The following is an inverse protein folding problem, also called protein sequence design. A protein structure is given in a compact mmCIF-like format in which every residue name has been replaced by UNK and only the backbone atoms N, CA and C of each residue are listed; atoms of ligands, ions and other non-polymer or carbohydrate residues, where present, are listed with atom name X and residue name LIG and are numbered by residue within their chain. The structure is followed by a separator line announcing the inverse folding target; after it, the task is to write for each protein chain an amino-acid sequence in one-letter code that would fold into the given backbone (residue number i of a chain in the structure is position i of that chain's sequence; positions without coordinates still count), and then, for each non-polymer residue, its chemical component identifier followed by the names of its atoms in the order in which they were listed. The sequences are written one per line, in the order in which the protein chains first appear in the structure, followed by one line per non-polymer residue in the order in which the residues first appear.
data_IF_748113929977
#
_entry.id   IF_748113929977
#
_cell.length_a   1.000
_cell.length_b   1.000
_cell.length_c   1.000
_cell.angle_alpha   90.00
_cell.angle_beta   90.00
_cell.angle_gamma   90.00
#
_symmetry.space_group_name_H-M   'P 1'
#
loop_
_entity.id
_entity.type
_entity.pdbx_description
1 polymer ?
#
# COMPACT_ATOMS: atom_id res chain seq x y z
N UNK A 1 0.67 20.66 -7.65
CA UNK A 1 -0.18 19.55 -7.65
C UNK A 1 0.21 18.22 -7.32
N UNK A 2 -0.65 16.87 -8.07
CA UNK A 2 0.15 15.53 -7.86
C UNK A 2 1.59 14.85 -8.70
N UNK A 3 1.96 15.90 -10.01
CA UNK A 3 2.82 16.13 -10.49
C UNK A 3 4.04 16.33 -9.69
N UNK A 4 3.83 17.59 -9.11
CA UNK A 4 4.97 17.82 -7.92
C UNK A 4 5.61 16.83 -6.79
N UNK A 5 4.24 16.17 -6.60
CA UNK A 5 4.51 15.36 -5.52
C UNK A 5 4.94 14.18 -5.92
N UNK A 6 4.51 13.27 -6.70
CA UNK A 6 4.84 12.47 -7.38
C UNK A 6 6.31 12.32 -8.23
N UNK A 7 7.08 13.69 -8.41
CA UNK A 7 7.84 13.43 -9.09
C UNK A 7 9.20 13.48 -7.14
N UNK A 8 8.81 14.11 -6.42
CA UNK A 8 9.28 13.98 -4.79
C UNK A 8 9.02 12.37 -4.23
N UNK A 9 9.09 11.46 -4.73
CA UNK A 9 8.74 10.29 -4.01
C UNK A 9 9.82 9.92 -4.28
N UNK A 10 10.23 9.06 -2.77
CA UNK A 10 11.25 8.26 -3.14
C UNK A 10 10.31 6.14 -2.60
N UNK A 11 10.53 5.83 -4.46
CA UNK A 11 10.17 4.65 -4.45
C UNK A 11 10.73 3.28 -4.04
N UNK A 12 12.28 3.45 -2.99
CA UNK A 12 12.58 2.73 -2.80
C UNK A 12 12.73 2.41 -1.94
N UNK A 13 12.00 3.73 -0.80
CA UNK A 13 11.94 3.46 0.74
C UNK A 13 10.39 3.33 1.09
N UNK A 14 10.02 2.44 2.15
CA UNK A 14 8.67 2.55 2.19
C UNK A 14 8.22 2.71 3.68
N UNK A 15 7.98 3.73 4.05
CA UNK A 15 8.06 4.61 5.88
C UNK A 15 7.13 4.34 6.54
N UNK A 16 6.06 3.75 5.47
CA UNK A 16 4.19 3.86 6.39
C UNK A 16 4.21 2.05 6.62
N UNK A 17 4.14 1.92 7.99
CA UNK A 17 3.65 0.50 8.39
C UNK A 17 2.65 0.74 8.48
N UNK A 18 1.86 -0.12 7.36
CA UNK A 18 0.35 -0.71 7.67
C UNK A 18 0.17 -1.88 9.11
N UNK A 19 -0.40 -1.12 9.87
CA UNK A 19 -0.66 -2.47 10.87
C UNK A 19 -1.97 -2.72 11.12
N UNK A 20 -2.27 -4.09 11.22
CA UNK A 20 -3.76 -5.17 11.14
C UNK A 20 -3.90 -4.87 12.60
N UNK A 21 -5.14 -4.49 12.74
CA UNK A 21 -6.27 -4.29 13.57
C UNK A 21 -6.86 -5.65 13.77
N UNK A 22 -7.32 -6.24 15.07
CA UNK A 22 -7.69 -7.80 15.01
C UNK A 22 -8.66 -7.89 16.04
N UNK A 23 -8.99 -6.69 16.80
CA UNK A 23 -10.50 -6.62 17.33
C UNK A 23 -10.62 -5.31 17.56
N UNK A 24 -12.24 -5.04 18.10
CA UNK A 24 -12.31 -3.64 18.33
C UNK A 24 -11.46 -2.72 19.71
N UNK A 25 -11.50 -3.84 20.41
CA UNK A 25 -11.06 -4.01 21.74
C UNK A 25 -9.23 -2.92 21.56
N UNK A 26 -8.79 -3.78 20.91
CA UNK A 26 -7.17 -3.05 20.01
C UNK A 26 -7.17 -1.78 19.13
N UNK A 27 -8.10 -2.01 18.40
CA UNK A 27 -8.49 -0.35 18.46
C UNK A 27 -8.24 0.58 19.14
N UNK A 28 -9.75 0.34 20.04
CA UNK A 28 -9.99 1.97 20.56
C UNK A 28 -8.41 1.99 21.41
N UNK A 29 -8.28 0.52 22.23
CA UNK A 29 -6.50 1.03 22.76
C UNK A 29 -5.84 1.95 22.14
N UNK A 30 -5.09 1.37 20.94
CA UNK A 30 -4.34 2.07 20.00
C UNK A 30 -4.80 3.12 19.89
N UNK A 31 -6.07 3.74 19.73
CA UNK A 31 -6.67 5.47 19.29
C UNK A 31 -6.11 5.97 20.78
N UNK A 32 -6.86 5.42 21.84
CA UNK A 32 -6.89 6.18 22.52
C UNK A 32 -5.55 6.68 23.29
N UNK A 33 -5.02 5.76 23.47
CA UNK A 33 -3.33 5.73 24.11
C UNK A 33 -2.59 6.02 22.78
N UNK A 34 -2.87 6.16 21.77
CA UNK A 34 -2.11 6.82 20.51
C UNK A 34 -0.64 5.82 20.28
N UNK A 35 -0.73 4.70 19.88
CA UNK A 35 0.08 3.48 19.97
C UNK A 35 -0.04 2.48 18.94
N UNK A 36 1.04 2.06 18.27
CA UNK A 36 1.44 0.72 17.69
C UNK A 36 1.89 -0.28 17.90
N UNK A 37 1.96 -1.68 17.79
CA UNK A 37 2.64 -2.65 18.43
C UNK A 37 3.01 -3.73 18.12
N UNK A 38 4.07 -4.31 17.71
CA UNK A 38 4.46 -5.60 16.82
C UNK A 38 5.45 -6.17 17.12
N UNK A 39 5.32 -7.64 17.26
CA UNK A 39 6.40 -8.85 17.63
C UNK A 39 7.73 -7.73 17.02
N UNK A 40 8.72 -7.93 17.57
CA UNK A 40 10.34 -7.15 17.23
C UNK A 40 10.57 -8.54 15.93
N UNK A 41 10.29 -9.53 16.03
CA UNK A 41 10.85 -10.55 14.78
C UNK A 41 10.28 -10.21 13.82
N UNK A 42 9.38 -9.37 13.56
CA UNK A 42 8.20 -8.86 12.31
C UNK A 42 9.09 -7.64 11.61
N UNK A 43 10.08 -7.14 12.26
CA UNK A 43 10.69 -5.70 11.77
C UNK A 43 11.95 -6.47 11.88
N UNK A 44 12.53 -5.92 10.39
CA UNK A 44 14.26 -5.78 10.17
C UNK A 44 14.44 -4.54 9.99
N UNK A 45 15.94 -4.48 10.58
CA UNK A 45 16.74 -3.62 10.32
C UNK A 45 16.24 -1.93 8.55
N UNK A 46 15.83 -2.93 7.34
CA UNK A 46 15.80 -2.71 6.56
C UNK A 46 14.48 -1.81 6.34
N UNK A 47 13.34 -2.58 6.88
CA UNK A 47 12.12 -1.62 7.28
C UNK A 47 12.30 0.01 8.17
N UNK A 48 13.74 0.30 8.99
CA UNK A 48 13.63 1.28 9.50
C UNK A 48 14.13 2.56 8.56
N UNK A 49 14.13 3.50 8.85
CA UNK A 49 13.20 4.28 9.83
C UNK A 49 11.91 3.93 9.15
N UNK A 50 10.16 4.01 9.89
CA UNK A 50 9.00 3.95 10.35
C UNK A 50 8.60 5.53 10.44
N UNK A 51 8.55 6.12 9.67
CA UNK A 51 7.65 7.61 9.86
C UNK A 51 5.94 7.49 10.67
N UNK A 52 5.30 6.71 10.21
CA UNK A 52 4.09 6.83 9.96
C UNK A 52 3.31 5.40 10.24
N UNK A 53 2.00 4.95 10.97
CA UNK A 53 1.09 3.78 10.58
C UNK A 53 0.15 4.05 10.82
N UNK A 54 -0.30 3.45 9.68
CA UNK A 54 -1.55 3.36 9.25
C UNK A 54 -2.55 2.12 9.63
N UNK A 55 -3.40 2.27 10.18
CA UNK A 55 -4.43 1.29 10.57
C UNK A 55 -5.18 0.64 9.72
N UNK A 56 -5.23 -0.92 9.65
CA UNK A 56 -6.14 -1.92 8.79
C UNK A 56 -6.75 -2.66 9.83
N UNK A 57 -8.38 -2.60 9.52
CA UNK A 57 -9.79 -2.95 10.12
C UNK A 57 -9.85 -4.07 8.73
N UNK A 58 -10.03 -5.36 9.24
CA UNK A 58 -9.91 -6.49 8.15
C UNK A 58 -11.25 -6.37 7.93
N UNK A 59 -11.76 -6.87 7.03
CA UNK A 59 -13.36 -7.15 6.78
C UNK A 59 -14.10 -8.46 7.50
N UNK A 60 -13.39 -9.44 8.09
CA UNK A 60 -13.45 -10.34 9.11
C UNK A 60 -14.17 -9.87 10.10
N UNK A 61 -13.34 -8.60 10.86
CA UNK A 61 -13.66 -8.57 12.25
C UNK A 61 -14.80 -7.40 12.12
N UNK A 62 -14.71 -5.87 11.01
CA UNK A 62 -15.37 -4.91 11.03
C UNK A 62 -15.88 -4.59 10.05
N UNK A 63 -16.61 -5.52 9.21
CA UNK A 63 -17.16 -5.72 8.02
C UNK A 63 -17.58 -4.63 7.35
N UNK A 64 -18.55 -3.88 7.27
CA UNK A 64 -18.56 -2.78 6.34
C UNK A 64 -17.87 -1.08 6.95
N UNK A 65 -17.29 -1.65 7.96
CA UNK A 65 -16.05 -0.62 9.00
C UNK A 65 -14.66 -1.00 8.01
N UNK A 66 -14.50 -2.04 7.69
CA UNK A 66 -13.06 -2.13 6.90
C UNK A 66 -12.12 -1.48 5.95
N UNK A 67 -11.08 -1.66 5.95
CA UNK A 67 -10.08 -0.29 5.46
C UNK A 67 -9.37 -0.14 6.45
N UNK A 68 -8.89 0.78 5.60
CA UNK A 68 -7.78 2.01 6.10
C UNK A 68 -8.34 3.32 6.30
N UNK A 69 -8.25 3.87 7.64
CA UNK A 69 -9.36 5.53 7.92
C UNK A 69 -7.66 6.13 8.49
N UNK A 70 -7.39 5.82 9.46
CA UNK A 70 -6.65 6.51 10.25
C UNK A 70 -4.91 6.37 9.97
N UNK A 71 -4.44 7.18 10.40
CA UNK A 71 -2.68 7.03 10.07
C UNK A 71 -2.17 8.02 11.28
N UNK A 72 -1.14 7.71 11.98
CA UNK A 72 -0.34 8.54 12.54
C UNK A 72 0.93 8.44 12.62
N UNK A 73 1.82 10.22 12.50
CA UNK A 73 3.02 10.15 12.97
C UNK A 73 3.54 9.42 13.67
N UNK A 74 4.92 8.80 13.56
CA UNK A 74 5.46 7.84 14.88
C UNK A 74 6.77 8.98 15.35
N UNK A 75 6.41 9.13 16.82
CA UNK A 75 7.23 9.97 17.48
C UNK A 75 8.52 9.61 17.81
N UNK A 76 8.31 8.26 18.43
CA UNK A 76 9.25 7.11 18.73
C UNK A 76 8.91 5.69 18.83
N UNK A 77 10.05 5.01 18.83
CA UNK A 77 10.00 3.54 18.56
C UNK A 77 10.77 2.84 20.33
N UNK A 78 10.12 2.23 20.56
CA UNK A 78 10.45 1.56 22.27
C UNK A 78 10.18 0.01 21.96
N UNK A 79 11.40 -0.48 22.11
CA UNK A 79 11.80 -2.50 22.84
C UNK A 79 11.04 -2.30 23.79
N UNK A 80 10.37 -3.20 23.75
CA UNK A 80 9.54 -3.12 25.59
C UNK A 80 8.81 -5.12 25.37
N UNK A 81 8.76 -5.72 26.80
CA UNK A 81 8.27 -6.87 26.90
C UNK A 81 6.77 -6.74 26.60
N UNK A 82 6.13 -7.44 25.92
CA UNK A 82 4.56 -7.50 25.70
C UNK A 82 3.83 -7.48 27.09
N UNK A 83 4.07 -8.04 28.02
CA UNK A 83 3.64 -7.65 29.59
C UNK A 83 3.69 -5.98 29.95
N UNK A 84 5.00 -5.30 29.24
CA UNK A 84 4.77 -3.82 29.39
C UNK A 84 3.62 -3.27 28.63
N UNK A 85 3.13 -3.75 27.60
CA UNK A 85 1.49 -2.99 27.00
C UNK A 85 0.53 -3.30 27.78
N UNK A 86 0.73 -2.32 28.89
CA UNK A 86 -0.52 -2.77 29.95
C UNK A 86 -1.81 -1.72 29.36
N UNK A 87 -2.34 -0.96 28.36
CA UNK A 87 -3.49 -0.72 27.60
C UNK A 87 -3.66 -2.33 26.85
N UNK A 88 -3.22 -3.33 26.62
CA UNK A 88 -4.06 -4.32 26.24
C UNK A 88 -2.99 -5.55 26.98
N UNK A 89 -3.29 -5.70 28.61
CA UNK A 89 -2.73 -7.19 29.02
C UNK A 89 -2.71 -8.16 28.61
N UNK A 90 -1.76 -8.73 28.64
CA UNK A 90 -0.88 -9.90 28.15
C UNK A 90 0.22 -10.49 29.09
N UNK A 91 0.10 -11.73 29.35
CA UNK A 91 1.34 -12.17 30.07
C UNK A 91 2.12 -12.68 29.38
N UNK A 92 3.21 -11.97 29.02
CA UNK A 92 4.45 -12.63 28.14
C UNK A 92 5.90 -11.98 27.88
N UNK A 93 6.64 -12.32 27.83
CA UNK A 93 8.04 -11.52 27.82
C UNK A 93 9.02 -11.19 26.64
N UNK A 94 7.58 -12.42 25.36
CA UNK A 94 8.59 -11.26 24.18
C UNK A 94 8.85 -10.27 23.83
N UNK A 95 9.43 -9.98 23.05
CA UNK A 95 9.79 -8.33 23.15
C UNK A 95 8.94 -7.95 21.70
N UNK A 96 8.39 -7.01 21.71
CA UNK A 96 7.75 -6.01 20.87
C UNK A 96 8.43 -4.76 20.54
N UNK A 97 8.35 -4.16 19.39
CA UNK A 97 8.34 -2.87 19.51
C UNK A 97 6.70 -1.74 19.74
N UNK A 98 7.13 -1.20 20.20
CA UNK A 98 5.72 -0.30 20.66
C UNK A 98 6.28 0.99 19.92
N UNK A 99 5.24 1.83 19.23
CA UNK A 99 5.49 2.72 18.19
C UNK A 99 4.22 3.77 19.20
N UNK A 100 5.35 5.03 19.65
CA UNK A 100 4.50 5.91 20.12
C UNK A 100 3.92 6.81 18.88
N UNK A 101 2.59 7.19 18.90
CA UNK A 101 1.99 8.02 17.93
C UNK A 101 1.40 9.51 18.60
N UNK A 102 1.95 10.30 17.85
CA UNK A 102 2.12 11.76 17.68
C UNK A 102 0.06 11.76 17.93
N UNK A 103 -0.79 11.57 17.11
CA UNK A 103 -2.00 11.99 16.87
C UNK A 103 -3.17 10.83 15.78
N UNK A 104 -3.86 10.08 16.14
CA UNK A 104 -4.29 9.59 14.73
C UNK A 104 -5.36 10.49 14.45
N UNK A 105 -5.07 10.45 12.80
CA UNK A 105 -5.67 11.84 11.87
C UNK A 105 -6.72 10.46 10.90
N UNK A 106 -7.68 11.08 10.30
CA UNK A 106 -8.50 10.38 9.08
C UNK A 106 -7.83 10.90 8.09
N UNK A 107 -8.21 10.12 7.07
CA UNK A 107 -8.01 10.17 5.98
C UNK A 107 -9.23 11.05 5.19
N UNK A 108 -10.02 11.53 5.82
CA UNK A 108 -11.56 11.81 5.02
C UNK A 108 -12.40 10.91 4.45
N UNK A 109 -11.70 9.50 4.21
CA UNK A 109 -12.52 8.73 3.21
C UNK A 109 -11.27 6.92 4.12
N UNK A 110 -11.65 5.77 3.25
CA UNK A 110 -11.86 4.42 3.74
C UNK A 110 -10.69 4.25 2.34
N UNK A 111 -9.27 3.65 2.33
CA UNK A 111 -8.91 3.00 1.58
C UNK A 111 -9.41 1.60 1.03
N UNK A 112 -10.43 0.68 0.49
CA UNK A 112 -10.92 -0.29 0.54
C UNK A 112 -10.44 -1.67 0.47
N UNK A 113 -10.84 -2.52 1.27
CA UNK A 113 -10.55 -4.05 0.57
C UNK A 113 -10.99 -4.53 -0.84
N UNK A 114 -10.14 -4.84 -1.13
CA UNK A 114 -10.67 -5.13 -2.47
C UNK A 114 -9.30 -6.29 -2.95
N UNK A 115 -9.83 -7.70 -3.33
CA UNK A 115 -8.74 -8.47 -3.58
C UNK A 115 -8.51 -9.48 -2.60
N UNK A 116 -7.53 -8.64 -1.37
CA UNK A 116 -7.03 -9.45 -0.52
C UNK A 116 -6.74 -7.58 0.27
N UNK A 117 -6.19 -8.22 1.53
CA UNK A 117 -5.92 -6.86 2.40
C UNK A 117 -4.40 -7.21 3.15
N UNK A 118 -4.73 -6.90 4.22
CA UNK A 118 -3.07 -6.60 5.43
C UNK A 118 -3.33 -8.07 6.67
N UNK A 119 -2.60 -8.79 6.28
CA UNK A 119 -2.72 -10.49 7.06
C UNK A 119 -2.22 -9.90 8.61
N UNK A 120 -0.72 -9.18 8.75
CA UNK A 120 -0.56 -8.48 10.06
C UNK A 120 0.26 -7.56 10.04
N UNK A 121 1.83 -7.32 9.27
CA UNK A 121 2.00 -5.73 8.71
C UNK A 121 2.20 -5.58 7.53
N UNK A 122 2.17 -4.68 7.02
CA UNK A 122 2.53 -4.47 5.23
C UNK A 122 2.98 -2.69 5.19
N UNK A 123 3.89 -2.34 4.18
CA UNK A 123 4.71 -1.37 4.29
C UNK A 123 3.97 -0.15 2.91
N UNK A 124 4.37 0.51 2.83
CA UNK A 124 3.90 1.58 1.66
C UNK A 124 4.65 2.73 2.12
N UNK A 125 4.21 4.12 1.48
CA UNK A 125 4.62 5.27 1.48
C UNK A 125 3.35 6.43 1.68
N UNK A 126 3.93 7.53 2.58
CA UNK A 126 2.84 8.23 2.44
C UNK A 126 2.41 8.81 1.15
N UNK A 127 2.90 8.99 -0.19
CA UNK A 127 1.82 9.50 -1.21
C UNK A 127 1.18 8.48 -1.41
N UNK A 128 1.45 7.21 -1.68
CA UNK A 128 0.63 5.93 -1.80
C UNK A 128 -1.18 6.29 -0.92
N UNK A 129 -0.35 6.34 0.43
CA UNK A 129 -1.38 6.23 1.32
C UNK A 129 -2.45 7.84 1.29
N UNK A 130 -2.09 8.92 0.95
CA UNK A 130 -2.48 9.68 0.32
C UNK A 130 -3.74 9.46 -0.96
N UNK A 131 -3.20 8.88 -1.59
CA UNK A 131 -3.85 8.77 -3.31
C UNK A 131 -4.51 7.78 -3.76
N UNK A 132 -4.14 6.45 -3.05
CA UNK A 132 -4.50 4.74 -3.56
C UNK A 132 -5.83 5.10 -2.65
N UNK A 133 -7.33 4.38 -3.48
CA UNK A 133 -8.80 4.43 -3.40
C UNK A 133 -8.50 2.65 -2.27
N UNK A 134 -7.65 2.03 -3.11
CA UNK A 134 -7.71 0.40 -2.91
C UNK A 134 -6.82 -0.04 -1.82
N UNK A 135 -6.91 -1.12 -1.10
CA UNK A 135 -5.76 -1.53 -0.23
C UNK A 135 -4.59 -2.20 -1.35
N UNK A 136 -4.57 -3.04 -2.29
CA UNK A 136 -3.20 -3.78 -3.29
C UNK A 136 -2.85 -2.37 -4.25
N UNK A 137 -3.40 -1.11 -4.23
CA UNK A 137 -2.47 -0.33 -5.18
C UNK A 137 -1.72 0.59 -4.22
N UNK A 138 -1.70 0.43 -2.47
CA UNK A 138 -0.47 0.45 -1.54
C UNK A 138 1.04 -0.20 -1.61
N UNK A 139 0.62 -1.27 -2.54
CA UNK A 139 2.00 -1.61 -2.72
C UNK A 139 2.71 -2.08 -4.42
N UNK A 140 2.18 -0.51 -5.15
CA UNK A 140 2.94 -0.35 -6.33
C UNK A 140 4.18 0.59 -5.85
N UNK A 141 5.17 -0.13 -6.74
CA UNK A 141 6.56 0.04 -6.45
C UNK A 141 7.43 1.12 -7.26
N UNK A 142 6.65 1.87 -8.27
CA UNK A 142 7.68 2.76 -8.81
C UNK A 142 6.22 3.66 -10.08
N UNK A 143 6.84 4.89 -9.97
CA UNK A 143 6.32 5.99 -10.95
C UNK A 143 5.15 5.37 -11.84
N UNK A 144 6.07 4.89 -12.83
CA UNK A 144 5.53 4.56 -14.23
C UNK A 144 3.97 3.58 -13.74
N UNK A 145 4.21 2.60 -12.68
CA UNK A 145 2.99 1.51 -12.57
C UNK A 145 1.65 2.63 -11.94
N UNK A 146 2.40 3.82 -10.89
CA UNK A 146 1.17 4.66 -10.42
C UNK A 146 0.56 5.34 -11.26
N UNK A 147 1.56 6.05 -12.61
CA UNK A 147 1.11 6.78 -13.37
C UNK A 147 0.18 5.67 -14.54
N UNK A 148 0.75 4.16 -14.73
CA UNK A 148 -0.35 3.45 -15.79
C UNK A 148 -1.72 2.99 -15.03
N UNK A 149 -1.90 2.80 -13.72
CA UNK A 149 -2.79 2.41 -12.95
C UNK A 149 -3.74 3.90 -12.95
N UNK A 150 -3.14 5.58 -13.15
CA UNK A 150 -4.38 6.48 -13.51
C UNK A 150 -4.70 6.73 -14.69
N UNK A 151 -4.28 6.12 -15.63
CA UNK A 151 -4.90 6.10 -16.73
C UNK A 151 -5.70 5.21 -16.68
N UNK A 152 -5.28 3.99 -16.52
CA UNK A 152 -6.26 2.64 -16.47
C UNK A 152 -7.51 2.84 -16.02
N UNK A 153 -7.80 3.84 -14.65
CA UNK A 153 -8.81 3.91 -13.71
C UNK A 153 -9.95 4.70 -14.78
N UNK A 154 -9.23 5.57 -15.09
CA UNK A 154 -10.40 6.34 -16.11
C UNK A 154 -10.85 5.45 -17.79
N UNK A 155 -10.72 4.72 -17.88
CA UNK A 155 -10.67 3.48 -18.91
C UNK A 155 -11.72 2.21 -17.70
N UNK A 156 -11.33 1.61 -17.03
CA UNK A 156 -12.12 0.55 -16.65
C UNK A 156 -11.78 0.68 -14.54
N UNK A 157 -13.15 -0.44 -14.64
CA UNK A 157 -12.83 -0.84 -12.70
C UNK A 157 -12.35 -1.80 -12.17
N UNK A 158 -12.01 -2.78 -13.60
CA UNK A 158 -11.63 -4.09 -13.25
C UNK A 158 -10.56 -4.58 -13.66
N UNK A 159 -9.70 -3.70 -13.48
CA UNK A 159 -8.23 -4.25 -13.39
C UNK A 159 -7.85 -4.66 -12.05
N UNK A 160 -7.10 -5.76 -11.85
CA UNK A 160 -5.98 -6.26 -10.38
C UNK A 160 -4.88 -5.60 -10.66
N UNK A 161 -4.31 -5.22 -9.38
CA UNK A 161 -2.89 -5.19 -9.50
C UNK A 161 -2.45 -6.96 -9.42
N UNK A 162 -1.22 -7.01 -10.37
CA UNK A 162 -0.17 -8.75 -9.80
C UNK A 162 0.56 -7.88 -8.91
N UNK A 163 0.26 -8.72 -7.68
CA UNK A 163 1.29 -8.28 -6.83
C UNK A 163 2.57 -9.36 -6.40
N UNK A 164 3.34 -9.37 -7.52
CA UNK A 164 4.59 -10.64 -7.53
C UNK A 164 5.76 -9.93 -7.13
N UNK A 165 6.77 -10.42 -6.21
CA UNK A 165 8.17 -9.81 -5.42
C UNK A 165 8.71 -9.36 -6.62
N UNK A 166 8.79 -10.06 -7.93
CA UNK A 166 9.94 -9.97 -8.96
C UNK A 166 8.95 -8.65 -10.14
N UNK A 167 7.85 -8.58 -10.38
CA UNK A 167 6.87 -8.21 -11.34
C UNK A 167 5.63 -6.98 -10.95
N UNK A 168 5.65 -6.14 -11.03
CA UNK A 168 4.58 -5.40 -10.87
C UNK A 168 3.71 -4.64 -11.82
N UNK A 169 2.56 -5.23 -11.77
CA UNK A 169 1.51 -5.03 -13.19
C UNK A 169 0.58 -5.02 -13.31
N UNK A 170 -0.47 -5.26 -13.75
CA UNK A 170 -2.01 -4.86 -13.98
C UNK A 170 -2.49 -5.74 -15.12
N UNK A 171 -3.63 -6.81 -14.49
CA UNK A 171 -4.70 -7.81 -15.34
C UNK A 171 -5.77 -7.04 -15.30
N UNK A 172 -6.25 -7.21 -16.82
CA UNK A 172 -7.85 -6.95 -17.12
C UNK A 172 -8.09 -7.26 -17.94
N UNK A 173 -9.39 -8.30 -17.73
CA UNK A 173 -9.93 -9.17 -18.62
C UNK A 173 -8.40 -10.06 -19.19
N UNK A 174 -8.73 -10.37 -20.81
CA UNK A 174 -7.21 -11.72 -20.93
C UNK A 174 -6.01 -10.65 -21.22
N UNK A 175 -6.22 -9.65 -20.59
CA UNK A 175 -5.01 -9.01 -21.17
C UNK A 175 -4.17 -9.02 -19.53
N UNK A 176 -2.54 -8.31 -19.84
CA UNK A 176 -1.84 -8.44 -18.44
C UNK A 176 -0.94 -7.03 -19.10
N UNK A 177 -0.42 -6.51 -18.65
CA UNK A 177 0.40 -5.80 -18.33
C UNK A 177 1.68 -6.23 -17.52
N UNK A 178 2.96 -5.75 -18.11
CA UNK A 178 4.26 -6.06 -16.99
C UNK A 178 5.26 -4.88 -17.09
N UNK A 179 5.92 -4.69 -16.27
CA UNK A 179 6.71 -3.72 -16.13
C UNK A 179 8.52 -4.55 -15.75
N UNK A 180 9.03 -4.67 -16.97
CA UNK A 180 10.37 -5.09 -16.90
C UNK A 180 11.26 -4.87 -17.95
N UNK A 181 12.54 -4.93 -17.33
CA UNK A 181 13.40 -4.25 -18.30
C UNK A 181 13.96 -3.21 -19.13
N UNK A 182 13.07 -1.95 -18.07
CA UNK A 182 12.65 -0.48 -18.75
C UNK A 182 11.35 -0.43 -19.62
N UNK A 183 11.00 -1.86 -19.67
CA UNK A 183 9.51 -1.86 -20.08
C UNK A 183 8.27 -1.74 -20.12
N UNK A 184 7.41 -1.51 -20.44
CA UNK A 184 5.87 -1.29 -20.39
C UNK A 184 5.54 -2.52 -21.35
N UNK A 185 5.09 -4.16 -20.95
CA UNK A 185 4.61 -5.00 -22.24
C UNK A 185 3.50 -5.40 -21.75
N UNK A 186 2.58 -5.36 -23.12
CA UNK A 186 1.42 -5.87 -23.12
C UNK A 186 1.29 -7.12 -23.33
N UNK A 187 0.24 -8.00 -22.68
CA UNK A 187 0.55 -9.32 -23.24
C UNK A 187 -0.97 -9.84 -23.81
N UNK A 188 -1.62 -10.35 -24.57
CA UNK A 188 -2.93 -10.95 -24.85
C UNK A 188 -2.43 -12.62 -24.70
N UNK A 189 -3.72 -13.49 -24.95
CA UNK A 189 -3.73 -14.73 -25.14
C UNK A 189 -2.25 -15.37 -25.89
N UNK A 190 -2.29 -15.02 -26.91
CA UNK A 190 -1.33 -14.88 -27.83
C UNK A 190 0.17 -15.19 -27.68
N UNK A 191 0.26 -14.27 -26.77
CA UNK A 191 1.99 -13.19 -26.02
C UNK A 191 1.62 -11.83 -26.14
N UNK A 192 3.05 -11.86 -26.46
CA UNK A 192 3.22 -10.31 -26.19
C UNK A 192 2.23 -8.99 -27.20
N UNK A 193 1.48 -8.55 -27.38
CA UNK A 193 1.11 -7.51 -28.53
C UNK A 193 1.82 -5.86 -29.09
N UNK A 194 2.31 -5.55 -27.61
CA UNK A 194 2.87 -4.26 -27.63
C UNK A 194 3.56 -4.17 -26.63
N UNK A 195 4.83 -2.97 -26.80
CA UNK A 195 5.52 -2.06 -25.59
C UNK A 195 5.89 -1.34 -26.08
N UNK A 196 5.71 -0.32 -24.80
CA UNK A 196 6.80 0.97 -24.94
C UNK A 196 7.94 0.96 -23.89
N UNK A 197 9.01 2.09 -23.91
CA UNK A 197 9.85 2.08 -22.79
C UNK A 197 9.45 2.86 -21.85
N UNK A 198 9.55 2.46 -20.13
CA UNK A 198 9.32 3.13 -19.44
C UNK A 198 9.80 5.12 -19.93
N UNK A 199 10.63 5.17 -19.68
CA UNK A 199 11.51 6.76 -20.13
C UNK A 199 10.26 7.74 -21.09
N UNK A 200 9.83 6.89 -22.17
CA UNK A 200 8.73 7.33 -22.80
C UNK A 200 7.74 7.61 -22.55
N UNK A 201 7.05 6.74 -21.60
CA UNK A 201 5.29 6.39 -20.94
C UNK A 201 5.66 7.76 -19.68
N UNK A 202 6.97 8.04 -18.51
CA UNK A 202 6.92 8.64 -17.84
C UNK A 202 6.75 10.24 -18.50
N UNK A 203 7.03 10.56 -19.79
CA UNK A 203 7.37 11.48 -20.16
C UNK A 203 5.79 11.99 -20.56
N UNK A 204 5.26 10.98 -21.09
CA UNK A 204 3.88 11.21 -22.26
C UNK A 204 2.66 10.20 -21.76
N UNK A 205 2.64 9.76 -20.79
CA UNK A 205 1.81 8.80 -20.44
C UNK A 205 0.19 8.55 -20.83
N UNK A 206 -0.30 9.64 -21.35
CA UNK A 206 -1.52 9.59 -21.91
C UNK A 206 -1.49 8.91 -23.06
N UNK A 207 -0.23 9.60 -23.74
CA UNK A 207 -0.20 9.15 -25.49
C UNK A 207 0.17 8.10 -25.43
N UNK A 208 1.36 7.66 -24.63
CA UNK A 208 1.83 5.95 -24.75
C UNK A 208 1.23 4.99 -24.26
N UNK A 209 -0.17 5.40 -23.12
CA UNK A 209 -1.14 4.51 -22.30
C UNK A 209 -2.12 4.21 -23.74
N UNK A 210 -2.82 5.68 -24.26
CA UNK A 210 -3.57 5.16 -26.00
C UNK A 210 -2.68 4.05 -26.67
N UNK A 211 -1.75 4.29 -27.30
CA UNK A 211 -0.78 3.46 -28.14
C UNK A 211 -1.31 2.51 -27.53
N UNK A 212 -0.81 1.79 -26.55
CA UNK A 212 -1.21 0.18 -25.80
C UNK A 212 -2.10 0.01 -26.05
N UNK A 213 -3.05 0.66 -25.50
CA UNK A 213 -4.62 0.48 -25.32
C UNK A 213 -5.95 0.29 -26.99
N UNK A 214 -4.63 0.66 -27.64
CA UNK A 214 -5.55 0.69 -29.11
C UNK A 214 -6.03 -1.16 -29.34
N UNK A 215 -5.02 -1.72 -28.96
CA UNK A 215 -5.60 -3.18 -29.37
C UNK A 215 -6.38 -4.17 -28.58
N UNK A 216 -6.73 -3.19 -27.42
CA UNK A 216 -8.00 -3.32 -26.90
C UNK A 216 -9.46 -2.94 -26.75
N UNK A 217 -10.73 -3.74 -26.77
CA UNK A 217 -11.66 -3.47 -26.46
C UNK A 217 -12.10 -3.60 -25.16
N UNK A 218 -12.60 -2.66 -24.36
CA UNK A 218 -12.90 -2.01 -23.11
C UNK A 218 -14.17 -2.34 -23.07
#
# INVERSE_FOLDING_TARGET
GIESKLKKVDWKHRDVLIGSVRSREQMAACQDHRFYYVPVSMLSVDNMPIHEVALYQSRSLFGQEAGIEYYGEVLSIEKVKRSEITEIPRYSDSLYYRLNIKGWVSLGRKIEVKEFGVQTIAFTNHFLLKHCTQVPELFIKSEEAFRFLMELKRKTSDASLINDDNITGFEFGEYKVVFEDGEIKLFGENGMMDHCRINDFVRRPNAQFRGLMRHMIL
#
